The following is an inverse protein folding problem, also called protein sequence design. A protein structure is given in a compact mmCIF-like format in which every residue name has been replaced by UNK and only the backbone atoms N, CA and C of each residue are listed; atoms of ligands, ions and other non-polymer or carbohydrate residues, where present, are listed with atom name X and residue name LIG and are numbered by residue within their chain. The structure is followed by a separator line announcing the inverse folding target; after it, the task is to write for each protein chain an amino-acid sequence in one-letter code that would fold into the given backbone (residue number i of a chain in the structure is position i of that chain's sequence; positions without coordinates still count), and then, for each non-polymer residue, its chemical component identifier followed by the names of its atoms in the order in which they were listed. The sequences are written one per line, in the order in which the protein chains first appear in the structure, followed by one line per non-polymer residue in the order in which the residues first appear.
data_IF_490455996720
#
_entry.id   IF_490455996720
#
_cell.length_a   1.000
_cell.length_b   1.000
_cell.length_c   1.000
_cell.angle_alpha   90.00
_cell.angle_beta   90.00
_cell.angle_gamma   90.00
#
_symmetry.space_group_name_H-M   'P 1'
#
loop_
_entity.id
_entity.type
_entity.pdbx_description
1 polymer ?
#
# COMPACT_ATOMS: atom_id res chain seq x y z
N UNK A 1 -13.46 24.58 -17.31
CA UNK A 1 -12.95 23.12 -18.25
C UNK A 1 -14.08 21.92 -18.04
N UNK A 2 -14.05 21.44 -19.01
CA UNK A 2 -14.74 20.38 -19.05
C UNK A 2 -14.61 19.06 -18.12
N UNK A 3 -15.56 18.62 -17.41
CA UNK A 3 -15.28 17.68 -16.34
C UNK A 3 -15.05 16.67 -16.98
N UNK A 4 -13.91 15.66 -16.61
CA UNK A 4 -13.77 14.44 -16.87
C UNK A 4 -15.07 13.34 -16.60
N UNK A 5 -16.06 13.33 -17.06
CA UNK A 5 -16.64 12.06 -16.94
C UNK A 5 -16.44 10.41 -17.83
N UNK A 6 -16.07 10.11 -17.33
CA UNK A 6 -16.02 8.89 -18.20
C UNK A 6 -17.16 8.17 -18.87
N UNK A 7 -17.04 8.07 -20.54
CA UNK A 7 -18.10 7.61 -21.72
C UNK A 7 -18.94 6.16 -20.55
N UNK A 8 -18.57 5.60 -19.77
CA UNK A 8 -19.57 4.65 -19.41
C UNK A 8 -19.09 4.78 -17.99
N UNK A 9 -19.89 3.25 -16.92
CA UNK A 9 -19.99 3.50 -15.88
C UNK A 9 -18.57 2.37 -15.64
N UNK A 10 -18.07 2.58 -14.58
CA UNK A 10 -16.53 1.68 -14.06
C UNK A 10 -16.95 0.28 -13.56
N UNK A 11 -18.47 0.24 -13.20
CA UNK A 11 -18.40 -0.46 -12.15
C UNK A 11 -18.51 -1.01 -11.16
N UNK A 12 -17.99 -0.15 -10.32
CA UNK A 12 -17.58 0.09 -8.76
C UNK A 12 -18.66 0.90 -8.02
N UNK A 13 -20.21 0.69 -8.40
CA UNK A 13 -21.33 1.49 -7.24
C UNK A 13 -21.80 -0.36 -7.33
N UNK A 14 -22.11 -0.10 -6.23
CA UNK A 14 -22.43 -1.35 -4.99
C UNK A 14 -22.99 -1.33 -3.69
N UNK A 15 -23.53 -2.07 -3.06
CA UNK A 15 -23.87 -2.01 -1.61
C UNK A 15 -24.03 -3.40 -1.31
N UNK A 16 -23.67 -3.64 0.15
CA UNK A 16 -23.95 -4.97 0.97
C UNK A 16 -25.02 -5.67 1.15
N UNK A 17 -26.08 -4.29 1.18
CA UNK A 17 -27.32 -4.97 1.07
C UNK A 17 -28.16 -4.67 0.20
N UNK A 18 -29.69 -5.30 0.06
CA UNK A 18 -31.07 -4.43 -0.99
C UNK A 18 -31.17 -3.42 -0.07
N UNK A 19 -31.00 -3.73 1.22
CA UNK A 19 -31.93 -2.12 2.04
C UNK A 19 -31.20 -0.87 2.22
N UNK A 20 -29.60 -0.91 1.40
CA UNK A 20 -28.85 0.26 1.49
C UNK A 20 -28.45 0.76 -0.18
N UNK A 21 -28.11 2.12 -0.18
CA UNK A 21 -28.04 3.06 -1.47
C UNK A 21 -26.55 2.14 -1.88
N UNK A 22 -26.18 2.25 -2.98
CA UNK A 22 -25.14 1.91 -3.84
C UNK A 22 -24.16 3.08 -3.46
N UNK A 23 -23.01 3.16 -3.41
CA UNK A 23 -22.03 4.02 -3.21
C UNK A 23 -20.85 3.76 -4.07
N UNK A 24 -19.88 4.28 -4.19
CA UNK A 24 -18.95 4.54 -5.10
C UNK A 24 -17.93 3.48 -4.06
N UNK A 25 -17.32 2.21 -4.54
CA UNK A 25 -16.56 1.47 -3.60
C UNK A 25 -14.45 1.47 -4.81
N UNK A 26 -14.01 0.88 -4.02
CA UNK A 26 -12.79 0.46 -4.88
C UNK A 26 -12.60 -1.09 -5.15
N UNK A 27 -12.89 -0.80 -6.72
CA UNK A 27 -12.25 -1.94 -7.56
C UNK A 27 -11.06 -3.00 -6.82
N UNK A 28 -11.09 -4.03 -7.15
CA UNK A 28 -9.51 -4.41 -6.93
C UNK A 28 -8.14 -3.73 -7.68
N UNK A 29 -7.31 -3.07 -7.19
CA UNK A 29 -6.70 -2.26 -7.85
C UNK A 29 -5.32 -3.10 -7.25
N UNK A 30 -4.58 -3.80 -8.70
CA UNK A 30 -3.04 -4.35 -8.37
C UNK A 30 -2.04 -3.71 -9.15
N UNK A 31 -0.72 -3.76 -8.24
CA UNK A 31 0.54 -3.46 -9.12
C UNK A 31 0.84 -4.50 -10.33
N UNK A 32 1.04 -4.06 -11.56
CA UNK A 32 1.37 -5.21 -11.90
C UNK A 32 3.13 -5.62 -11.78
N UNK A 33 3.29 -7.07 -12.14
CA UNK A 33 4.59 -7.62 -11.52
C UNK A 33 5.81 -6.95 -12.74
N UNK A 34 6.92 -6.81 -13.08
CA UNK A 34 7.82 -6.85 -13.84
C UNK A 34 7.49 -8.05 -14.57
N UNK A 35 7.95 -8.10 -15.98
CA UNK A 35 7.72 -8.90 -17.03
C UNK A 35 9.34 -9.97 -16.87
N UNK A 36 10.52 -9.14 -16.31
CA UNK A 36 11.34 -10.04 -15.37
C UNK A 36 10.72 -10.55 -14.83
N UNK A 37 11.58 -11.97 -14.18
CA UNK A 37 11.55 -13.09 -12.67
C UNK A 37 12.28 -11.67 -11.81
N UNK A 38 12.11 -11.17 -11.47
CA UNK A 38 13.15 -10.16 -10.27
C UNK A 38 12.60 -10.60 -9.35
N UNK A 39 13.49 -11.20 -7.95
CA UNK A 39 13.19 -11.62 -6.62
C UNK A 39 13.57 -10.26 -5.90
N UNK A 40 12.41 -11.18 -4.98
CA UNK A 40 12.46 -9.80 -3.43
C UNK A 40 14.09 -9.59 -3.41
N UNK A 41 15.21 -10.56 -3.14
CA UNK A 41 16.54 -10.52 -2.84
C UNK A 41 17.29 -9.49 -3.87
N UNK A 42 16.56 -9.73 -5.34
CA UNK A 42 17.59 -8.64 -6.17
C UNK A 42 17.30 -7.02 -5.55
N UNK A 43 15.83 -7.23 -5.36
CA UNK A 43 15.52 -5.47 -4.65
C UNK A 43 16.22 -5.09 -3.54
N UNK A 44 16.35 -6.29 -2.31
CA UNK A 44 17.02 -5.72 -1.23
C UNK A 44 18.65 -5.51 -2.05
N UNK A 45 19.47 -6.48 -2.45
CA UNK A 45 20.59 -6.03 -2.99
C UNK A 45 20.74 -4.45 -3.53
N UNK A 46 19.71 -4.10 -4.51
CA UNK A 46 20.15 -2.31 -4.41
C UNK A 46 19.88 -1.51 -3.60
N UNK A 47 19.76 -1.88 -2.50
CA UNK A 47 19.50 -1.25 -1.43
C UNK A 47 20.95 -0.95 -0.38
N UNK A 48 21.46 0.25 -0.15
CA UNK A 48 22.91 0.51 0.64
C UNK A 48 22.44 0.26 2.25
N UNK A 49 21.24 1.55 2.07
CA UNK A 49 20.30 1.92 4.18
C UNK A 49 19.13 2.03 3.34
N UNK A 50 18.46 0.91 3.90
CA UNK A 50 16.92 0.54 4.48
C UNK A 50 16.01 0.10 5.02
N UNK A 51 14.92 -0.23 4.58
CA UNK A 51 13.99 -1.07 5.02
C UNK A 51 13.38 -2.27 4.54
N UNK A 52 13.56 -3.51 4.67
CA UNK A 52 12.50 -4.40 4.05
C UNK A 52 10.87 -4.36 4.79
N UNK A 53 10.03 -3.94 4.59
CA UNK A 53 8.87 -4.39 5.23
C UNK A 53 7.82 -5.46 4.48
N UNK A 54 7.66 -6.24 5.48
CA UNK A 54 6.44 -7.31 5.25
C UNK A 54 5.33 -7.28 6.01
N UNK A 55 4.50 -7.72 4.78
CA UNK A 55 2.68 -7.47 5.51
C UNK A 55 2.26 -6.31 5.38
N UNK A 56 1.09 -6.20 6.20
CA UNK A 56 0.85 -5.23 6.36
C UNK A 56 -0.43 -5.19 7.71
N UNK A 57 -0.29 -3.99 8.80
CA UNK A 57 -1.27 -4.24 10.30
C UNK A 57 -1.65 -3.27 10.64
N UNK A 58 -1.05 -1.98 9.71
CA UNK A 58 -2.16 -1.14 10.29
C UNK A 58 -1.77 0.06 8.84
N UNK A 59 -3.16 1.06 9.25
CA UNK A 59 -3.31 2.17 7.84
C UNK A 59 -3.59 3.61 8.60
N UNK A 60 -3.84 4.46 7.71
CA UNK A 60 -4.04 5.50 8.35
C UNK A 60 -3.77 6.77 6.86
N UNK A 61 -5.13 7.12 6.34
CA UNK A 61 -5.40 8.09 5.59
C UNK A 61 -5.91 9.33 5.68
N UNK A 62 -5.66 10.50 5.25
CA UNK A 62 -6.23 12.18 5.45
C UNK A 62 -7.87 11.78 4.91
N UNK A 63 -8.44 13.03 5.11
CA UNK A 63 -10.00 13.09 4.57
C UNK A 63 -9.66 13.73 3.42
N UNK A 64 -8.72 14.33 2.99
CA UNK A 64 -8.63 14.05 1.34
C UNK A 64 -7.66 13.43 0.53
N UNK A 65 -7.44 12.24 1.24
CA UNK A 65 -6.81 10.89 0.93
C UNK A 65 -5.00 11.44 -0.07
N UNK A 66 -4.71 12.69 0.10
CA UNK A 66 -3.55 13.21 0.35
C UNK A 66 -2.33 12.23 0.87
N UNK A 67 -2.48 12.58 1.71
CA UNK A 67 -1.67 11.76 3.08
C UNK A 67 -1.86 10.39 3.72
N UNK A 68 -0.66 8.91 3.53
CA UNK A 68 -0.85 8.43 4.56
C UNK A 68 0.30 7.61 5.54
N UNK A 69 -0.60 7.07 5.96
CA UNK A 69 0.76 6.64 7.42
C UNK A 69 0.38 5.01 7.55
N UNK A 70 1.31 4.03 7.28
CA UNK A 70 1.23 2.59 7.12
C UNK A 70 2.08 2.06 7.87
N UNK A 71 2.20 1.10 8.10
CA UNK A 71 3.21 0.05 9.10
C UNK A 71 2.75 -1.95 8.42
N UNK A 72 3.74 -2.28 8.48
CA UNK A 72 3.81 -4.16 8.66
C UNK A 72 4.02 -4.98 9.69
N UNK A 73 3.89 -6.09 9.45
CA UNK A 73 3.97 -6.96 10.08
C UNK A 73 5.15 -7.75 10.57
N UNK A 74 6.34 -7.24 9.94
CA UNK A 74 7.35 -7.65 10.12
C UNK A 74 8.64 -6.11 9.57
N UNK A 75 9.58 -6.14 10.27
CA UNK A 75 10.49 -4.97 9.44
C UNK A 75 11.95 -5.36 9.41
N UNK A 76 12.69 -5.16 8.74
CA UNK A 76 14.40 -5.90 8.76
C UNK A 76 14.97 -4.21 8.23
N UNK A 77 16.51 -4.29 9.14
CA UNK A 77 17.12 -3.18 8.22
C UNK A 77 17.83 -4.03 7.11
N UNK A 78 17.98 -3.12 6.10
CA UNK A 78 19.25 -3.47 4.64
C UNK A 78 19.86 -2.59 5.23
N UNK A 79 21.27 -3.30 5.02
CA UNK A 79 22.46 -2.76 4.99
C UNK A 79 23.67 -3.36 3.92
N UNK A 80 23.87 -2.81 2.75
CA UNK A 80 25.01 -3.04 1.86
C UNK A 80 24.40 -4.33 0.63
N UNK A 81 22.89 -4.16 0.49
CA UNK A 81 22.17 -5.08 0.00
C UNK A 81 21.79 -6.30 0.54
N UNK A 82 22.16 -6.13 1.94
CA UNK A 82 21.58 -7.58 2.45
C UNK A 82 20.57 -6.86 4.37
N UNK A 83 20.12 -8.30 4.54
CA UNK A 83 19.48 -8.10 5.74
C UNK A 83 20.55 -7.64 7.08
N UNK A 84 20.34 -7.06 7.25
CA UNK A 84 20.95 -6.52 8.83
C UNK A 84 20.20 -7.04 10.39
N UNK A 85 19.26 -7.72 10.18
CA UNK A 85 18.22 -7.87 11.49
C UNK A 85 16.98 -7.12 11.71
N UNK A 86 15.90 -7.65 12.47
CA UNK A 86 14.88 -6.50 12.51
C UNK A 86 14.73 -5.79 13.34
N UNK A 87 13.89 -5.01 13.03
CA UNK A 87 13.28 -3.67 13.53
C UNK A 87 12.18 -3.99 13.99
N UNK A 88 11.37 -3.47 14.87
CA UNK A 88 10.23 -2.56 15.39
C UNK A 88 9.95 -1.56 15.91
N UNK A 89 8.18 -1.33 15.81
CA UNK A 89 7.59 0.19 15.67
C UNK A 89 8.40 1.06 14.54
N UNK A 90 8.07 0.39 13.71
CA UNK A 90 8.08 0.89 12.74
C UNK A 90 7.16 1.63 11.66
N UNK A 91 6.75 2.53 10.99
CA UNK A 91 5.73 3.43 10.03
C UNK A 91 6.06 3.79 9.09
N UNK A 92 5.92 4.20 8.00
CA UNK A 92 6.45 4.85 6.88
C UNK A 92 5.10 5.77 6.48
N UNK A 93 5.25 6.98 5.57
CA UNK A 93 4.22 8.31 5.92
C UNK A 93 4.92 8.54 4.48
N UNK A 94 3.82 9.27 3.64
CA UNK A 94 4.25 9.53 2.34
C UNK A 94 2.72 10.60 1.72
N UNK A 95 3.16 11.74 0.82
CA UNK A 95 1.96 12.13 -0.04
C UNK A 95 1.61 10.98 -1.31
N UNK A 96 0.31 10.51 -1.71
CA UNK A 96 0.50 9.30 -2.26
C UNK A 96 0.66 9.71 -3.36
N UNK A 97 0.95 11.01 -4.10
CA UNK A 97 1.83 10.81 -5.47
C UNK A 97 3.13 10.95 -5.29
N UNK A 98 3.93 11.40 -4.12
CA UNK A 98 5.39 11.30 -4.07
C UNK A 98 5.72 9.88 -4.15
N UNK A 99 4.99 9.20 -2.99
CA UNK A 99 5.60 7.73 -2.93
C UNK A 99 5.36 6.59 -4.43
N UNK A 100 4.23 6.76 -4.96
CA UNK A 100 4.12 6.25 -5.92
C UNK A 100 5.33 6.82 -7.64
N UNK A 101 5.50 8.51 -7.27
CA UNK A 101 6.50 8.66 -8.18
C UNK A 101 7.68 7.96 -8.26
N UNK A 102 8.10 7.90 -6.19
CA UNK A 102 9.32 7.32 -5.91
C UNK A 102 9.84 5.69 -6.10
N UNK A 103 8.63 5.02 -6.72
CA UNK A 103 8.74 3.92 -7.32
C UNK A 103 9.72 3.23 -8.47
N UNK A 104 11.05 2.76 -8.00
CA UNK A 104 11.97 2.78 -8.32
C UNK A 104 12.11 1.43 -8.95
N UNK A 105 11.47 -0.13 -9.02
CA UNK A 105 11.50 -0.83 -8.92
C UNK A 105 10.26 -1.99 -8.81
N UNK A 106 9.98 -3.10 -9.03
CA UNK A 106 9.09 -3.96 -8.89
C UNK A 106 9.36 -5.35 -9.34
N UNK A 107 9.03 -6.21 -8.60
CA UNK A 107 9.58 -7.60 -8.48
C UNK A 107 8.64 -8.33 -9.65
N UNK A 108 9.11 -9.39 -10.04
CA UNK A 108 8.69 -10.34 -11.04
C UNK A 108 7.35 -11.37 -10.54
N UNK A 109 7.11 -11.88 -11.44
CA UNK A 109 5.74 -12.69 -10.76
C UNK A 109 5.54 -13.87 -9.41
N UNK A 110 6.99 -14.08 -9.78
CA UNK A 110 7.06 -14.84 -8.19
C UNK A 110 6.91 -14.14 -6.50
N UNK A 111 6.87 -12.86 -6.95
CA UNK A 111 7.01 -12.14 -5.58
C UNK A 111 5.37 -12.03 -5.35
N UNK A 112 4.77 -12.05 -6.25
CA UNK A 112 3.38 -11.34 -5.93
C UNK A 112 2.37 -12.15 -5.25
N UNK A 113 1.72 -11.34 -4.42
CA UNK A 113 0.68 -11.38 -3.24
C UNK A 113 -0.66 -10.82 -3.61
N UNK A 114 -1.80 -11.79 -3.14
CA UNK A 114 -3.15 -11.32 -3.06
C UNK A 114 -3.53 -10.86 -1.72
N UNK A 115 -3.54 -9.57 -1.52
CA UNK A 115 -3.71 -9.13 -0.20
C UNK A 115 -5.61 -8.42 0.09
N UNK A 116 -5.84 -8.13 0.87
CA UNK A 116 -6.89 -7.44 1.29
C UNK A 116 -7.66 -7.85 2.29
N UNK A 117 -8.65 -7.04 2.71
CA UNK A 117 -9.18 -6.15 3.78
C UNK A 117 -10.93 -7.01 3.32
N UNK A 118 -11.30 -7.94 4.49
CA UNK A 118 -13.24 -8.16 4.28
C UNK A 118 -13.95 -7.34 5.01
N UNK A 119 -13.61 -6.04 5.60
CA UNK A 119 -14.46 -4.94 6.68
C UNK A 119 -14.27 -3.77 6.11
N UNK A 120 -13.63 -3.40 4.74
CA UNK A 120 -13.54 -2.06 4.10
C UNK A 120 -14.94 -1.05 4.44
N UNK A 121 -15.08 -0.08 5.54
CA UNK A 121 -15.83 0.51 5.88
C UNK A 121 -16.46 1.88 4.82
N UNK A 122 -17.54 2.23 4.70
CA UNK A 122 -17.49 3.77 3.74
C UNK A 122 -19.33 3.68 4.73
N UNK A 123 -19.61 5.42 4.21
CA UNK A 123 -21.19 5.92 4.39
C UNK A 123 -21.43 6.15 6.02
N UNK A 124 -22.48 6.57 5.84
CA UNK A 124 -23.25 6.69 6.90
C UNK A 124 -25.12 6.57 7.03
N UNK A 125 -25.66 5.69 7.12
CA UNK A 125 -25.32 4.40 8.55
C UNK A 125 -23.95 3.76 7.60
N UNK A 126 -22.71 3.07 7.89
CA UNK A 126 -21.77 2.28 7.75
C UNK A 126 -22.18 1.20 6.74
N UNK A 127 -21.57 1.25 5.67
CA UNK A 127 -21.44 -0.56 4.72
C UNK A 127 -19.98 -1.01 4.87
N UNK A 128 -20.09 -2.29 4.86
CA UNK A 128 -18.94 -2.89 4.58
C UNK A 128 -18.82 -3.96 3.20
N UNK A 129 -17.60 -4.06 2.88
CA UNK A 129 -17.52 -4.61 1.76
C UNK A 129 -15.78 -5.67 1.73
N UNK A 130 -15.85 -6.37 1.01
CA UNK A 130 -14.62 -7.31 0.95
C UNK A 130 -13.75 -6.18 -0.34
N UNK A 131 -12.28 -5.79 0.01
CA UNK A 131 -11.77 -5.34 -1.05
C UNK A 131 -10.40 -6.29 -1.29
N UNK A 132 -9.92 -6.66 -2.17
CA UNK A 132 -8.60 -7.48 -2.34
C UNK A 132 -7.49 -6.27 -3.41
N UNK A 133 -6.40 -6.36 -2.99
CA UNK A 133 -5.07 -6.07 -3.95
C UNK A 133 -3.74 -6.92 -4.29
N UNK A 134 -3.28 -7.03 -5.53
CA UNK A 134 -2.33 -7.81 -5.25
C UNK A 134 -0.86 -6.75 -5.70
N UNK A 135 0.40 -7.20 -4.78
CA UNK A 135 1.30 -6.21 -4.95
C UNK A 135 2.52 -7.36 -5.14
N UNK A 136 3.34 -7.43 -6.36
CA UNK A 136 4.76 -8.18 -6.25
C UNK A 136 5.37 -7.05 -5.07
N UNK A 137 6.64 -7.44 -4.85
CA UNK A 137 7.42 -6.95 -4.06
C UNK A 137 8.56 -5.62 -4.86
N UNK A 138 8.48 -4.80 -4.04
CA UNK A 138 8.40 -2.99 -4.88
C UNK A 138 9.60 -2.45 -4.04
N UNK A 139 9.85 -1.45 -4.76
CA UNK A 139 11.22 -0.68 -4.37
C UNK A 139 10.83 0.50 -4.51
N UNK A 140 10.96 1.59 -3.18
CA UNK A 140 10.53 3.08 -2.96
C UNK A 140 11.70 3.67 -2.43
N UNK A 141 11.96 4.76 -3.22
CA UNK A 141 13.21 5.44 -2.57
C UNK A 141 12.64 7.14 -1.81
N UNK A 142 13.65 7.32 -1.26
CA UNK A 142 13.20 8.97 0.00
C UNK A 142 11.74 8.73 0.34
N UNK A 143 11.52 7.85 1.12
CA UNK A 143 10.07 7.07 2.14
C UNK A 143 10.33 8.20 3.50
N UNK A 144 9.79 8.36 3.86
CA UNK A 144 9.84 9.12 5.36
C UNK A 144 9.45 7.67 6.41
N UNK A 145 10.26 7.65 7.43
CA UNK A 145 10.35 6.41 8.07
C UNK A 145 10.34 6.99 9.56
N UNK A 146 9.37 6.58 10.17
CA UNK A 146 9.22 7.16 11.94
C UNK A 146 9.40 5.46 12.29
N UNK A 147 10.09 6.11 13.71
CA UNK A 147 9.85 5.58 15.05
C UNK A 147 8.80 5.65 15.88
N UNK A 148 7.59 4.70 15.80
CA UNK A 148 6.06 4.95 16.54
C UNK A 148 6.34 4.95 18.16
N UNK A 149 7.26 4.40 18.50
CA UNK A 149 7.64 4.99 19.94
C UNK A 149 8.55 5.94 20.30
N UNK A 150 8.97 6.66 19.65
CA UNK A 150 9.45 8.21 19.96
C UNK A 150 8.51 8.96 19.41
N UNK A 151 8.07 8.68 19.07
CA UNK A 151 6.56 9.59 18.00
C UNK A 151 5.64 9.93 19.30
N UNK A 152 5.07 8.93 19.64
CA UNK A 152 3.53 8.30 20.35
C UNK A 152 4.18 9.20 22.00
N UNK A 153 5.40 9.68 22.25
CA UNK A 153 5.37 10.16 23.50
C UNK A 153 5.50 11.43 23.43
N UNK A 154 5.16 12.28 22.58
CA UNK A 154 5.81 13.42 22.34
C UNK A 154 4.16 14.48 22.43
#
# INVERSE_FOLDING_TARGET
GQGQGQPRSNGCSYADSPHHVPIQRMANVSLQPAAEDIATADLIGRVENGIYIVGDKSWSIDMQRYNFQFTGQRFFRIRDGRLDGQLRDVAYQATTTDFWNSMEAVGGESTWRLGGAFNCGKAQPGQVAAVSHGCPSALFRGVNVLNTRTEGGR
#
